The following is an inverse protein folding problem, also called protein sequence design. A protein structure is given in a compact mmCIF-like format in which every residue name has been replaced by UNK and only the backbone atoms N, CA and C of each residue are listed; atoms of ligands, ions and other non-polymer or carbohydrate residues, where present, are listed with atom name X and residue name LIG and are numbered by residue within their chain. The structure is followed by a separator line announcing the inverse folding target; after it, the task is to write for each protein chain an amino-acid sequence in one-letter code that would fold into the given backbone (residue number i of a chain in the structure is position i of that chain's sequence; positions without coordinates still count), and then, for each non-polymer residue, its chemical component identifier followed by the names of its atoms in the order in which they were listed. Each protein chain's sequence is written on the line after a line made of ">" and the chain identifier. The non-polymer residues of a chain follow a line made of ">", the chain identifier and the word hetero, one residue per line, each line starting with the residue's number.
data_IF_923768677497
#
_entry.id   IF_923768677497
#
_cell.length_a   1.000
_cell.length_b   1.000
_cell.length_c   1.000
_cell.angle_alpha   90.00
_cell.angle_beta   90.00
_cell.angle_gamma   90.00
#
_symmetry.space_group_name_H-M   'P 1'
#
loop_
_entity.id
_entity.type
_entity.pdbx_description
1 polymer ?
#
# COMPACT_ATOMS: atom_id res chain seq x y z
N UNK A 1 -12.62 11.88 8.50
CA UNK A 1 -11.67 10.93 8.51
C UNK A 1 -12.85 10.09 7.63
N UNK A 2 -12.75 9.62 6.39
CA UNK A 2 -13.37 8.21 5.81
C UNK A 2 -12.53 7.34 5.95
N UNK A 3 -13.29 6.18 6.59
CA UNK A 3 -12.73 4.68 7.27
C UNK A 3 -12.95 3.68 5.31
N UNK A 4 -11.70 3.80 4.90
CA UNK A 4 -11.16 2.70 3.79
C UNK A 4 -11.77 1.51 4.05
N UNK A 5 -12.29 0.41 3.33
CA UNK A 5 -12.79 -0.56 3.66
C UNK A 5 -11.73 -1.27 2.91
N UNK A 6 -10.88 -1.97 3.62
CA UNK A 6 -9.75 -2.65 2.85
C UNK A 6 -10.43 -4.16 2.35
N UNK A 7 -10.27 -3.98 1.33
CA UNK A 7 -10.58 -5.66 0.12
C UNK A 7 -9.27 -6.42 0.54
N UNK A 8 -9.13 -7.92 0.48
CA UNK A 8 -8.12 -8.65 1.13
C UNK A 8 -8.64 -9.90 -0.18
N UNK A 9 -7.65 -10.04 -1.07
CA UNK A 9 -7.87 -11.38 -1.88
C UNK A 9 -7.68 -12.95 -0.82
N UNK A 10 -8.66 -13.55 -1.72
CA UNK A 10 -8.50 -14.85 -0.82
C UNK A 10 -8.87 -15.95 -2.68
N UNK A 11 -7.54 -16.65 -1.78
CA UNK A 11 -7.47 -17.92 -3.24
C UNK A 11 -7.85 -19.45 -2.49
N UNK A 12 -7.91 -20.28 -3.82
CA UNK A 12 -8.39 -21.62 -3.51
C UNK A 12 -6.96 -22.27 -2.78
N UNK A 13 -7.08 -23.41 -2.84
CA UNK A 13 -6.25 -24.44 -2.46
C UNK A 13 -5.40 -24.48 -3.19
N UNK A 14 -5.14 -24.62 -4.22
CA UNK A 14 -4.33 -24.50 -5.42
C UNK A 14 -3.35 -22.88 -6.00
N UNK A 15 -3.53 -22.19 -4.93
CA UNK A 15 -3.42 -20.98 -4.92
C UNK A 15 -3.82 -19.50 -6.07
N UNK A 16 -4.91 -20.12 -6.49
CA UNK A 16 -5.94 -19.59 -7.88
C UNK A 16 -6.86 -18.01 -6.92
N UNK A 17 -6.93 -17.07 -7.40
CA UNK A 17 -6.97 -16.22 -6.69
C UNK A 17 -8.93 -15.96 -7.40
N UNK A 18 -9.88 -16.48 -6.26
CA UNK A 18 -10.64 -16.49 -6.12
C UNK A 18 -11.81 -15.38 -6.15
N UNK A 19 -11.62 -14.48 -5.12
CA UNK A 19 -12.03 -13.36 -4.83
C UNK A 19 -11.68 -12.36 -4.32
N UNK A 20 -12.13 -11.27 -3.33
CA UNK A 20 -11.92 -10.09 -2.63
C UNK A 20 -13.28 -10.29 -1.57
N UNK A 21 -12.55 -10.19 -0.11
CA UNK A 21 -12.85 -10.44 0.89
C UNK A 21 -13.11 -9.08 1.88
N UNK A 22 -13.95 -8.46 2.45
CA UNK A 22 -13.81 -7.31 3.13
C UNK A 22 -13.36 -7.42 4.62
N UNK A 23 -12.20 -7.27 5.17
CA UNK A 23 -11.54 -7.22 6.29
C UNK A 23 -11.97 -6.48 7.34
N UNK A 24 -13.17 -7.66 7.88
CA UNK A 24 -13.77 -7.36 9.05
C UNK A 24 -12.86 -6.91 10.46
N UNK A 25 -12.79 -5.79 11.08
CA UNK A 25 -12.02 -5.80 12.19
C UNK A 25 -12.94 -5.89 13.03
N UNK A 26 -13.17 -7.00 13.94
CA UNK A 26 -13.62 -7.58 15.53
C UNK A 26 -14.09 -6.69 16.20
N UNK A 27 -15.08 -6.08 16.05
CA UNK A 27 -15.20 -4.71 17.01
C UNK A 27 -15.21 -5.14 18.22
N UNK A 28 -14.70 -5.01 18.85
CA UNK A 28 -14.46 -4.89 20.80
C UNK A 28 -15.85 -4.58 21.18
N UNK A 29 -16.86 -4.87 21.32
CA UNK A 29 -17.67 -4.17 22.09
C UNK A 29 -17.70 -3.77 23.38
N UNK A 30 -17.52 -2.34 23.75
CA UNK A 30 -17.93 -1.99 24.78
C UNK A 30 -19.11 -0.96 24.92
N UNK A 31 -19.70 -0.63 25.40
CA UNK A 31 -21.02 -0.13 26.04
C UNK A 31 -20.62 1.14 26.55
N UNK A 32 -20.72 2.33 25.66
CA UNK A 32 -20.51 4.16 25.53
C UNK A 32 -21.29 4.50 26.51
N UNK A 33 -21.93 4.66 27.94
CA UNK A 33 -22.76 5.32 28.48
C UNK A 33 -22.18 7.07 28.00
N UNK A 34 -23.41 7.70 27.27
CA UNK A 34 -23.41 9.15 26.97
C UNK A 34 -24.11 9.94 28.00
N UNK A 35 -23.76 10.95 28.01
CA UNK A 35 -24.24 12.15 28.89
C UNK A 35 -24.38 13.76 27.60
N UNK A 36 -25.39 14.47 27.59
CA UNK A 36 -25.68 15.88 26.85
C UNK A 36 -24.96 16.48 27.17
N UNK A 37 -24.24 17.42 26.22
CA UNK A 37 -23.92 18.86 26.52
C UNK A 37 -24.59 19.91 25.83
N UNK A 38 -24.80 21.21 26.23
CA UNK A 38 -25.77 21.77 26.21
C UNK A 38 -24.91 22.72 24.94
N UNK A 39 -26.08 23.43 24.23
CA UNK A 39 -25.89 24.23 22.81
C UNK A 39 -25.94 25.14 23.30
N UNK A 40 -24.81 26.09 22.95
CA UNK A 40 -24.18 27.03 23.34
C UNK A 40 -24.39 28.04 21.63
N UNK A 41 -25.14 28.91 21.59
CA UNK A 41 -25.46 30.45 20.44
C UNK A 41 -23.91 31.27 20.81
N UNK A 42 -23.50 31.88 19.68
CA UNK A 42 -22.92 32.33 19.74
C UNK A 42 -22.37 33.15 17.83
N UNK A 43 -23.23 34.06 17.72
CA UNK A 43 -23.37 35.11 16.63
C UNK A 43 -22.28 35.64 16.44
N UNK A 44 -21.55 36.23 15.59
CA UNK A 44 -20.66 37.55 15.48
C UNK A 44 -20.52 38.17 13.81
N UNK A 45 -20.92 39.10 13.63
CA UNK A 45 -21.03 39.75 12.30
C UNK A 45 -20.34 40.03 10.74
N UNK A 46 -21.11 39.88 10.21
CA UNK A 46 -20.57 39.75 8.76
C UNK A 46 -19.47 41.45 8.27
N UNK A 47 -18.46 41.63 8.23
CA UNK A 47 -17.64 42.73 8.09
C UNK A 47 -17.49 42.56 6.37
N UNK A 48 -18.36 43.78 5.55
CA UNK A 48 -17.73 43.56 4.02
C UNK A 48 -16.20 44.49 3.74
N UNK A 49 -15.49 44.50 3.56
CA UNK A 49 -14.61 45.11 3.32
C UNK A 49 -14.10 45.19 1.82
N UNK A 50 -14.35 46.36 1.10
CA UNK A 50 -14.07 46.17 -0.76
C UNK A 50 -12.93 45.91 -0.96
N UNK A 51 -12.75 45.65 -2.16
CA UNK A 51 -11.66 44.54 -2.64
C UNK A 51 -11.04 45.64 -3.95
N UNK A 52 -10.30 46.09 -3.76
CA UNK A 52 -10.01 47.02 -5.01
C UNK A 52 -8.77 46.03 -6.46
N UNK A 53 -9.25 46.35 -7.61
CA UNK A 53 -9.11 45.78 -8.84
C UNK A 53 -8.06 45.90 -8.98
N UNK A 54 -6.63 44.73 -8.37
CA UNK A 54 -5.28 44.58 -8.78
C UNK A 54 -5.14 44.05 -10.34
N UNK A 55 -4.54 44.86 -11.04
CA UNK A 55 -4.21 44.41 -12.74
C UNK A 55 -3.01 43.55 -12.73
N UNK A 56 -3.91 42.12 -13.57
CA UNK A 56 -2.79 41.05 -13.72
C UNK A 56 -1.76 41.21 -15.01
N UNK A 57 -0.93 41.63 -14.69
CA UNK A 57 -0.02 41.66 -15.26
C UNK A 57 0.67 39.90 -15.37
N UNK A 58 0.57 39.08 -16.13
CA UNK A 58 0.81 37.88 -16.40
C UNK A 58 1.31 37.81 -17.36
N UNK A 59 3.39 37.84 -16.98
CA UNK A 59 3.90 37.15 -18.27
C UNK A 59 4.15 35.66 -18.16
N UNK A 60 3.97 35.14 -19.54
CA UNK A 60 3.87 33.32 -20.12
C UNK A 60 5.28 33.20 -19.13
N UNK A 61 4.95 31.92 -18.50
CA UNK A 61 6.27 31.30 -17.64
C UNK A 61 6.33 30.66 -19.24
N UNK A 62 7.66 30.61 -18.65
CA UNK A 62 8.69 29.73 -19.47
C UNK A 62 8.05 27.79 -19.72
N UNK A 63 7.59 27.82 -20.94
CA UNK A 63 7.27 25.75 -21.09
C UNK A 63 9.04 24.91 -20.38
N UNK A 64 7.85 24.23 -19.33
CA UNK A 64 9.41 23.45 -18.64
C UNK A 64 9.39 21.99 -19.86
N UNK A 65 11.02 22.05 -20.45
CA UNK A 65 11.07 20.97 -21.07
C UNK A 65 10.63 19.22 -20.41
N UNK A 66 9.56 19.02 -20.52
CA UNK A 66 9.50 17.29 -19.68
C UNK A 66 10.16 16.79 -20.87
N UNK A 67 11.50 16.53 -20.30
CA UNK A 67 12.31 15.61 -21.44
C UNK A 67 11.57 13.46 -21.03
N UNK A 68 11.18 13.43 -22.00
CA UNK A 68 10.03 11.86 -22.00
C UNK A 68 11.44 11.56 -21.16
N UNK A 69 11.19 10.71 -20.44
CA UNK A 69 12.00 9.51 -19.77
C UNK A 69 11.12 8.51 -20.30
N UNK A 70 12.12 7.57 -20.71
CA UNK A 70 11.13 6.28 -21.56
C UNK A 70 10.84 5.39 -20.77
N UNK A 71 9.19 5.88 -20.57
CA UNK A 71 8.34 5.23 -19.81
C UNK A 71 7.76 3.51 -20.75
N UNK A 72 8.58 2.48 -20.82
CA UNK A 72 8.32 1.07 -20.88
C UNK A 72 6.84 0.74 -19.99
N UNK A 73 5.90 1.25 -20.99
CA UNK A 73 4.66 1.12 -20.57
C UNK A 73 4.53 -0.25 -19.18
N UNK A 74 3.96 -0.08 -17.82
CA UNK A 74 4.90 -0.74 -17.29
C UNK A 74 3.60 -2.34 -17.00
N UNK A 75 4.74 -3.58 -17.26
CA UNK A 75 4.55 -4.87 -17.11
C UNK A 75 2.91 -5.08 -16.72
N UNK A 76 1.91 -5.70 -16.91
CA UNK A 76 0.75 -6.26 -16.34
C UNK A 76 1.34 -5.95 -14.65
N UNK A 77 0.50 -5.20 -13.70
CA UNK A 77 1.01 -5.06 -12.66
C UNK A 77 -0.17 -6.01 -11.77
N UNK A 78 0.44 -6.94 -11.63
CA UNK A 78 -0.51 -8.33 -10.80
C UNK A 78 -0.08 -8.03 -9.48
N UNK A 79 0.04 -6.82 -8.95
CA UNK A 79 0.77 -6.48 -7.74
C UNK A 79 1.75 -7.55 -7.16
N UNK A 80 2.26 -8.61 -7.31
CA UNK A 80 3.82 -9.23 -7.13
C UNK A 80 5.18 -8.87 -8.09
N UNK A 81 5.47 -7.21 -7.47
CA UNK A 81 6.36 -6.90 -8.19
C UNK A 81 7.87 -7.77 -8.31
N UNK A 82 8.40 -8.40 -8.83
CA UNK A 82 9.69 -9.50 -8.88
C UNK A 82 10.67 -9.05 -9.90
N UNK A 83 11.76 -9.63 -9.31
CA UNK A 83 13.28 -8.50 -9.76
C UNK A 83 13.70 -7.22 -9.51
N UNK A 84 14.60 -6.94 -10.37
CA UNK A 84 15.20 -5.67 -10.55
C UNK A 84 13.95 -4.40 -11.58
N UNK A 85 13.22 -4.22 -10.97
CA UNK A 85 12.14 -3.14 -11.91
C UNK A 85 12.32 -1.96 -11.16
N UNK A 86 12.03 -0.84 -11.77
CA UNK A 86 11.91 0.68 -11.74
C UNK A 86 10.56 1.01 -13.03
N UNK A 87 9.54 1.29 -12.30
CA UNK A 87 8.19 1.65 -13.29
C UNK A 87 7.69 2.69 -12.43
N UNK A 88 7.59 3.64 -13.87
CA UNK A 88 6.60 4.93 -13.34
C UNK A 88 5.35 5.23 -13.70
N UNK A 89 4.36 5.25 -12.87
CA UNK A 89 3.18 5.36 -13.01
C UNK A 89 2.25 6.76 -13.22
N UNK A 90 1.50 6.56 -13.76
CA UNK A 90 0.41 8.20 -14.10
C UNK A 90 -0.33 7.75 -13.00
N UNK A 91 -1.35 8.91 -12.65
CA UNK A 91 -2.28 9.05 -12.12
C UNK A 91 -3.50 7.49 -12.51
N UNK A 92 -3.64 8.07 -13.30
CA UNK A 92 -4.48 6.76 -14.46
C UNK A 92 -3.85 5.40 -14.19
N UNK A 93 -2.79 5.10 -14.03
CA UNK A 93 -2.25 4.01 -14.14
C UNK A 93 -2.37 3.15 -12.62
N UNK A 94 -2.41 4.27 -11.72
CA UNK A 94 -2.19 4.13 -10.19
C UNK A 94 -4.09 3.28 -9.93
N UNK A 95 -4.81 4.17 -10.19
CA UNK A 95 -6.41 4.10 -10.41
C UNK A 95 -6.08 2.38 -10.59
N UNK A 96 -5.92 2.56 -11.95
CA UNK A 96 -6.22 0.84 -12.80
C UNK A 96 -5.58 -0.32 -12.10
N UNK A 97 -4.25 0.07 -11.39
CA UNK A 97 -3.61 -0.71 -10.17
C UNK A 97 -4.06 -0.89 -8.90
N UNK A 98 -5.40 -1.04 -8.53
CA UNK A 98 -6.00 -0.67 -7.23
C UNK A 98 -4.67 0.17 -6.40
N UNK A 99 -4.29 1.22 -6.93
CA UNK A 99 -3.08 2.17 -5.65
C UNK A 99 -1.72 1.47 -6.05
N UNK A 100 -1.38 1.14 -6.51
CA UNK A 100 -0.53 0.21 -6.58
C UNK A 100 -0.09 -0.70 -5.23
N UNK A 101 -0.98 -1.19 -5.08
CA UNK A 101 -0.95 -1.88 -4.33
C UNK A 101 0.00 -3.15 -4.44
N UNK A 102 0.69 -3.68 -3.28
CA UNK A 102 1.98 -4.98 -3.70
C UNK A 102 1.38 -5.56 -2.53
N UNK A 103 1.35 -6.95 -3.32
CA UNK A 103 0.41 -8.38 -2.19
C UNK A 103 1.49 -9.40 -1.48
N UNK A 104 3.18 -8.57 -2.04
CA UNK A 104 3.74 -9.29 -1.08
C UNK A 104 3.79 -8.92 0.87
N UNK A 105 3.64 -10.23 1.58
CA UNK A 105 3.69 -9.73 3.14
C UNK A 105 5.18 -9.01 3.58
N UNK A 106 4.96 -7.57 3.97
CA UNK A 106 5.86 -6.91 4.36
C UNK A 106 5.84 -6.44 5.60
N UNK A 107 7.06 -5.86 5.69
CA UNK A 107 7.34 -4.95 7.26
C UNK A 107 7.77 -3.67 6.65
N UNK A 108 6.80 -2.10 7.38
CA UNK A 108 6.98 -0.77 6.41
C UNK A 108 8.45 -0.40 7.18
N UNK A 109 9.36 -0.02 6.40
CA UNK A 109 10.80 0.85 7.10
C UNK A 109 10.17 1.99 6.95
N UNK A 110 11.08 2.40 7.67
CA UNK A 110 10.89 4.15 7.62
C UNK A 110 11.61 5.03 6.52
N UNK A 111 10.58 5.56 5.78
CA UNK A 111 10.48 6.15 4.70
C UNK A 111 10.90 7.49 4.12
N UNK A 112 11.18 8.31 3.50
CA UNK A 112 11.65 10.02 3.60
C UNK A 112 10.37 10.18 3.19
N UNK A 113 9.95 11.47 4.63
CA UNK A 113 9.19 12.15 4.07
C UNK A 113 9.15 13.24 3.42
N UNK A 114 8.49 13.50 2.49
CA UNK A 114 8.24 14.59 1.26
C UNK A 114 7.07 14.85 0.99
N UNK A 115 6.72 15.60 0.08
CA UNK A 115 5.46 15.83 -0.34
C UNK A 115 4.87 15.43 -1.23
N UNK A 116 3.32 14.77 -1.12
CA UNK A 116 3.05 13.96 -2.37
C UNK A 116 2.59 14.96 -3.59
N UNK A 117 2.51 16.36 -3.09
CA UNK A 117 2.23 17.33 -4.26
C UNK A 117 3.80 17.84 -5.09
N UNK A 118 5.08 17.40 -4.40
CA UNK A 118 6.08 17.39 -4.94
C UNK A 118 6.10 17.20 -6.83
N UNK A 119 7.12 17.98 -7.27
CA UNK A 119 7.50 17.94 -9.09
C UNK A 119 8.25 17.00 -8.96
N UNK A 120 9.57 16.61 -8.42
CA UNK A 120 9.88 15.15 -9.02
C UNK A 120 9.97 13.99 -8.04
N UNK A 121 9.98 12.98 -8.12
CA UNK A 121 9.73 11.33 -7.26
C UNK A 121 10.68 11.92 -6.48
N UNK A 122 12.06 12.43 -6.23
CA UNK A 122 12.70 12.40 -5.36
C UNK A 122 12.51 13.04 -3.69
N UNK A 123 11.71 14.21 -4.14
CA UNK A 123 11.08 15.09 -3.39
C UNK A 123 9.62 14.89 -2.70
N UNK A 124 9.62 14.00 -3.62
CA UNK A 124 8.25 13.14 -3.45
C UNK A 124 7.80 12.33 -1.81
N UNK A 125 6.64 11.68 -1.26
CA UNK A 125 6.68 10.88 -0.43
C UNK A 125 7.19 9.40 -0.43
N UNK A 126 8.16 9.21 -0.11
CA UNK A 126 8.94 7.60 -0.22
C UNK A 126 8.23 6.72 0.83
N UNK A 127 7.92 5.73 0.56
CA UNK A 127 7.21 4.51 1.28
C UNK A 127 8.30 3.58 0.62
N UNK A 128 8.56 2.69 2.24
CA UNK A 128 9.98 2.01 1.82
C UNK A 128 9.48 0.16 2.73
N UNK A 129 9.57 -0.85 2.06
CA UNK A 129 9.10 -1.88 2.72
C UNK A 129 10.40 -2.86 2.90
N UNK A 130 10.24 -3.99 3.64
CA UNK A 130 10.45 -5.26 3.53
C UNK A 130 9.81 -6.53 3.56
N UNK A 131 10.34 -7.19 2.31
CA UNK A 131 9.41 -8.57 2.50
C UNK A 131 9.70 -9.23 3.68
N UNK A 132 8.29 -9.76 4.50
CA UNK A 132 8.52 -10.74 5.41
C UNK A 132 8.80 -11.82 5.16
N UNK A 133 8.94 -12.02 4.10
CA UNK A 133 8.95 -13.60 3.10
C UNK A 133 7.68 -14.74 3.48
N UNK A 134 7.99 -15.81 3.53
CA UNK A 134 6.95 -16.38 3.78
C UNK A 134 6.78 -18.03 4.63
N UNK A 135 5.52 -18.55 5.04
CA UNK A 135 5.35 -19.21 6.08
C UNK A 135 5.04 -20.52 5.46
N UNK A 136 6.42 -21.76 5.11
CA UNK A 136 5.98 -23.26 4.54
C UNK A 136 5.85 -23.84 5.35
N UNK A 137 5.29 -25.09 5.00
CA UNK A 137 4.18 -26.43 5.53
C UNK A 137 6.07 -27.36 5.38
N UNK A 138 6.23 -27.61 6.17
CA UNK A 138 6.98 -28.83 6.09
C UNK A 138 7.31 -30.01 5.44
N UNK A 139 5.70 -30.65 5.58
CA UNK A 139 5.24 -31.47 4.43
C UNK A 139 5.46 -31.54 3.05
N UNK A 140 6.19 -32.74 2.41
CA UNK A 140 6.62 -32.53 1.13
C UNK A 140 5.30 -32.67 0.26
N UNK A 141 4.60 -33.16 0.38
CA UNK A 141 2.90 -32.97 -0.37
C UNK A 141 2.37 -32.32 -0.15
N UNK A 142 2.21 -30.84 0.80
CA UNK A 142 1.51 -29.60 1.39
C UNK A 142 1.93 -28.77 0.73
N UNK A 143 1.51 -28.35 -0.66
CA UNK A 143 2.02 -26.62 -1.32
C UNK A 143 1.15 -25.62 -0.35
N UNK A 144 0.85 -25.34 0.56
CA UNK A 144 0.84 -24.33 1.61
C UNK A 144 1.37 -23.58 2.07
N UNK A 145 1.68 -22.34 1.03
CA UNK A 145 2.03 -21.19 1.20
C UNK A 145 1.56 -20.06 1.80
N UNK A 146 2.10 -19.60 3.12
CA UNK A 146 0.95 -18.81 3.90
C UNK A 146 2.05 -17.20 4.59
N UNK A 147 1.08 -16.59 4.44
CA UNK A 147 1.22 -14.97 4.69
C UNK A 147 2.19 -15.03 6.01
N UNK A 148 3.34 -14.28 6.75
CA UNK A 148 3.82 -14.25 7.59
C UNK A 148 3.05 -12.94 8.20
N UNK A 149 2.52 -13.53 9.56
CA UNK A 149 1.59 -12.79 10.48
C UNK A 149 1.99 -11.68 11.77
N UNK A 150 1.63 -10.68 12.10
CA UNK A 150 2.27 -9.84 13.26
C UNK A 150 3.08 -10.27 14.44
N UNK A 151 2.76 -11.97 14.16
CA UNK A 151 3.32 -12.61 15.53
C UNK A 151 3.98 -13.67 14.84
N UNK A 152 4.70 -14.18 14.17
CA UNK A 152 5.54 -15.10 13.68
C UNK A 152 6.05 -16.25 14.69
N UNK A 153 6.21 -15.84 15.74
CA UNK A 153 6.79 -16.86 16.51
C UNK A 153 5.58 -17.81 16.87
N UNK A 154 3.99 -17.01 17.30
CA UNK A 154 2.74 -17.57 17.44
C UNK A 154 2.04 -18.30 16.12
N UNK A 155 2.54 -17.93 15.38
CA UNK A 155 2.26 -18.33 13.93
C UNK A 155 3.12 -19.78 14.03
N UNK A 156 4.26 -19.82 14.00
CA UNK A 156 5.39 -21.19 13.73
C UNK A 156 4.54 -22.25 14.73
N UNK A 157 4.14 -21.91 15.75
CA UNK A 157 3.86 -23.32 17.01
C UNK A 157 2.32 -23.52 16.39
N UNK A 158 1.65 -23.00 15.38
CA UNK A 158 0.57 -23.76 15.18
C UNK A 158 0.47 -24.76 13.47
N UNK A 159 -0.48 -25.63 13.79
CA UNK A 159 -0.07 -26.65 12.69
C UNK A 159 -0.54 -26.36 11.13
N UNK A 160 0.00 -26.80 10.05
CA UNK A 160 -0.77 -26.72 8.77
C UNK A 160 -1.98 -27.12 8.85
N UNK A 161 -2.80 -26.65 8.07
CA UNK A 161 -4.27 -27.12 7.73
C UNK A 161 -4.20 -29.00 7.18
N UNK A 162 -2.23 -29.37 6.85
CA UNK A 162 -2.32 -30.85 6.70
C UNK A 162 -1.71 -31.08 8.26
N UNK A 163 -1.97 -31.04 9.45
CA UNK A 163 -1.47 -31.29 10.67
C UNK A 163 0.27 -31.49 10.60
N UNK A 164 0.98 -31.10 9.62
CA UNK A 164 2.57 -30.59 9.44
C UNK A 164 2.80 -29.54 10.26
N UNK A 165 4.21 -29.14 10.46
CA UNK A 165 4.74 -27.99 11.32
C UNK A 165 4.84 -27.32 10.10
N UNK A 166 5.09 -25.76 10.54
CA UNK A 166 5.11 -24.86 9.78
C UNK A 166 6.61 -24.38 10.18
N UNK A 167 7.56 -23.89 9.25
CA UNK A 167 8.26 -23.25 9.29
C UNK A 167 8.92 -21.85 8.33
N UNK A 168 9.54 -20.50 8.91
CA UNK A 168 9.23 -19.49 8.10
C UNK A 168 10.58 -19.00 7.21
N UNK A 169 10.48 -18.92 5.55
CA UNK A 169 11.35 -18.67 5.22
C UNK A 169 11.89 -16.93 4.65
N UNK A 170 12.49 -16.03 5.39
CA UNK A 170 12.89 -15.05 5.60
C UNK A 170 13.14 -14.59 4.23
N UNK A 171 12.89 -13.53 3.23
CA UNK A 171 13.21 -12.83 2.45
C UNK A 171 14.25 -11.83 2.23
N UNK A 172 13.81 -11.05 3.49
CA UNK A 172 14.37 -9.66 3.50
C UNK A 172 14.70 -8.50 2.45
N UNK A 173 14.07 -9.18 1.67
CA UNK A 173 13.98 -7.95 -0.34
C UNK A 173 13.07 -6.76 -0.05
N UNK A 174 14.19 -5.50 -0.02
CA UNK A 174 13.53 -4.48 -0.22
C UNK A 174 12.77 -3.37 -1.62
N UNK A 175 11.34 -3.03 -1.41
CA UNK A 175 11.40 -2.47 -2.49
C UNK A 175 11.13 -0.54 -1.96
N UNK A 176 10.33 0.16 -3.13
CA UNK A 176 10.19 1.34 -2.48
C UNK A 176 9.32 1.72 -3.30
N UNK A 177 7.86 2.98 -2.99
CA UNK A 177 7.04 3.51 -3.89
C UNK A 177 7.35 5.01 -3.63
N UNK A 178 7.57 6.13 -4.27
CA UNK A 178 7.35 7.46 -4.27
C UNK A 178 6.52 7.89 -4.49
N UNK A 179 5.82 8.54 -3.83
CA UNK A 179 4.15 9.11 -5.07
C UNK A 179 4.64 11.10 -4.83
N UNK A 180 4.41 11.49 -6.14
CA UNK A 180 4.62 12.96 -6.38
C UNK A 180 2.98 13.42 -7.05
N UNK A 181 3.22 14.61 -7.56
CA UNK A 181 2.22 15.26 -8.34
C UNK A 181 1.50 14.53 -9.52
N UNK A 182 3.00 14.33 -10.37
CA UNK A 182 2.53 13.75 -11.56
C UNK A 182 2.15 11.64 -11.24
N UNK A 183 2.37 11.21 -10.22
CA UNK A 183 2.05 9.80 -10.38
C UNK A 183 2.81 8.84 -8.97
N UNK A 184 3.49 8.19 -9.43
CA UNK A 184 4.29 7.50 -8.88
C UNK A 184 5.78 6.68 -9.41
N UNK A 185 6.42 6.25 -8.36
CA UNK A 185 7.40 5.60 -8.85
C UNK A 185 7.70 4.35 -8.06
N UNK A 186 7.35 3.05 -8.76
CA UNK A 186 7.89 2.10 -7.75
C UNK A 186 9.56 1.55 -8.22
N UNK A 187 10.04 1.25 -7.43
CA UNK A 187 11.50 0.30 -7.31
C UNK A 187 12.00 -0.34 -6.60
N UNK A 188 12.35 -1.49 -7.19
CA UNK A 188 13.07 -2.69 -7.05
C UNK A 188 14.22 -2.91 -6.73
N UNK A 189 15.07 -3.63 -6.56
CA UNK A 189 16.73 -4.34 -6.62
C UNK A 189 16.87 -5.43 -6.76
N UNK A 190 15.94 -6.76 -6.32
CA UNK A 190 16.64 -7.52 -6.06
C UNK A 190 15.32 -8.73 -6.50
N UNK A 191 15.49 -10.12 -6.41
CA UNK A 191 14.64 -11.45 -6.85
C UNK A 191 14.05 -11.77 -5.69
N UNK A 192 12.60 -11.59 -5.12
CA UNK A 192 12.14 -12.72 -4.29
C UNK A 192 13.03 -14.12 -4.27
N UNK A 193 13.78 -14.78 -3.23
CA UNK A 193 13.97 -16.23 -2.96
C UNK A 193 12.43 -16.99 -2.76
N UNK A 194 11.51 -17.06 -2.85
CA UNK A 194 10.71 -17.55 -2.45
C UNK A 194 9.58 -17.54 -2.92
N UNK A 195 8.31 -18.43 -2.65
CA UNK A 195 7.28 -18.24 -3.51
C UNK A 195 6.54 -17.11 -3.10
N UNK A 196 5.52 -16.92 -4.00
CA UNK A 196 3.90 -15.99 -3.55
C UNK A 196 3.62 -17.11 -2.59
N UNK A 197 2.69 -16.02 -1.31
CA UNK A 197 1.66 -16.88 -0.67
C UNK A 197 0.30 -17.27 -1.04
N UNK A 198 -0.13 -18.58 -0.48
CA UNK A 198 -1.28 -18.70 -1.20
C UNK A 198 -2.34 -18.52 0.08
N UNK A 199 -2.15 -19.09 0.92
CA UNK A 199 -3.32 -19.02 1.94
C UNK A 199 -2.85 -17.81 3.15
N UNK A 200 -4.09 -16.90 3.80
CA UNK A 200 -3.97 -16.16 5.16
C UNK A 200 -4.16 -17.43 6.29
N UNK A 201 -3.28 -17.21 7.39
CA UNK A 201 -3.79 -18.12 8.15
C UNK A 201 -4.49 -17.72 9.04
N UNK A 202 -5.91 -17.89 9.52
CA UNK A 202 -7.05 -17.56 10.18
C UNK A 202 -6.90 -17.75 11.25
#
# INVERSE_FOLDING_TARGET
>A
RRRRNRLVPYYNSEGQLQGWVREEKSQNTRPATSLPQPIRHSQLPISTRPTAPLESNVAPAPAKLTTPIPSAAPPSWDGFPDGRIKCHFTPQQIEDTSQLVVYWAADKLPGKRGSPTAATPDKGNISRFNCAGVVECDSKVCLSQIAPGENILRQLQSECTCGSKLFHRSCRFQWSIARYIDGAVFESNHTHTHSRYTHLLV
#
